data_IF_050297880612
#
_entry.id   IF_050297880612
#
_cell.length_a   1.000
_cell.length_b   1.000
_cell.length_c   1.000
_cell.angle_alpha   90.00
_cell.angle_beta   90.00
_cell.angle_gamma   90.00
#
_symmetry.space_group_name_H-M   'P 1'
#
loop_
_entity.id
_entity.type
_entity.pdbx_description
1 polymer ?
#
# COMPACT_ATOMS: atom_id res chain seq x y z
N UNK A 1 26.34 5.97 -18.34
CA UNK A 1 24.56 6.28 -17.77
C UNK A 1 24.67 5.17 -16.50
N UNK A 2 24.06 5.56 -15.70
CA UNK A 2 23.71 4.94 -14.54
C UNK A 2 22.98 4.10 -14.38
N UNK A 3 22.51 2.91 -14.66
CA UNK A 3 21.69 1.77 -14.79
C UNK A 3 20.69 2.06 -13.26
N UNK A 4 19.90 2.24 -13.29
CA UNK A 4 18.83 3.01 -12.13
C UNK A 4 18.06 1.41 -11.92
N UNK A 5 18.27 0.43 -11.03
CA UNK A 5 17.61 -0.69 -10.46
C UNK A 5 16.64 -0.71 -10.92
N UNK A 6 15.68 -1.65 -11.94
CA UNK A 6 14.54 -1.66 -11.75
C UNK A 6 13.65 -1.79 -10.07
N UNK A 7 12.58 -1.49 -10.37
CA UNK A 7 11.87 -1.00 -8.93
C UNK A 7 12.07 -0.08 -7.99
N UNK A 8 13.03 0.79 -7.94
CA UNK A 8 13.32 1.53 -7.26
C UNK A 8 11.97 2.63 -6.62
N UNK A 9 11.27 3.00 -7.87
CA UNK A 9 9.86 3.59 -7.26
C UNK A 9 9.06 3.06 -6.46
N UNK A 10 8.78 1.57 -7.26
CA UNK A 10 7.76 0.66 -6.48
C UNK A 10 8.50 0.56 -5.12
N UNK A 11 9.61 0.25 -4.20
CA UNK A 11 10.18 0.17 -3.10
C UNK A 11 9.75 1.53 -2.13
N UNK A 12 10.03 2.48 -2.81
CA UNK A 12 9.41 4.05 -2.13
C UNK A 12 8.10 3.89 -1.41
N UNK A 13 7.29 3.09 -2.72
CA UNK A 13 5.69 2.85 -2.08
C UNK A 13 5.58 1.96 -1.47
N UNK A 14 6.54 0.89 -0.74
CA UNK A 14 6.15 -0.32 -0.01
C UNK A 14 6.81 0.76 1.71
N UNK A 15 7.46 1.73 1.60
CA UNK A 15 7.49 2.78 3.10
C UNK A 15 6.41 3.31 3.14
N UNK A 16 6.25 3.96 2.08
CA UNK A 16 4.67 4.94 2.43
C UNK A 16 3.23 4.15 2.93
N UNK A 17 3.14 3.09 2.64
CA UNK A 17 2.39 2.26 2.74
C UNK A 17 2.27 1.70 4.71
N UNK A 18 3.72 1.78 5.04
CA UNK A 18 3.77 1.25 6.53
C UNK A 18 3.39 2.49 7.60
N UNK A 19 3.69 3.47 7.09
CA UNK A 19 3.55 5.20 7.92
C UNK A 19 1.63 5.32 7.85
N UNK A 20 1.00 4.69 6.68
CA UNK A 20 -0.34 5.23 6.60
C UNK A 20 -0.78 4.00 7.10
N UNK A 21 -0.52 2.82 7.80
CA UNK A 21 -1.14 1.36 8.70
C UNK A 21 -0.77 2.11 9.98
N UNK A 22 0.15 2.87 10.07
CA UNK A 22 0.65 3.62 11.26
C UNK A 22 -0.37 4.35 11.81
N UNK A 23 -0.84 5.74 10.89
CA UNK A 23 -1.68 6.36 11.22
C UNK A 23 -2.86 5.92 11.29
N UNK A 24 -3.65 4.66 10.60
CA UNK A 24 -5.14 4.53 11.24
C UNK A 24 -5.35 4.28 12.40
N UNK A 25 -3.84 3.04 12.78
CA UNK A 25 -4.35 2.95 14.72
C UNK A 25 -3.61 3.96 15.32
N UNK A 26 -3.27 4.80 14.76
CA UNK A 26 -3.37 6.15 15.95
C UNK A 26 -4.58 6.88 15.70
N UNK A 27 -5.22 7.13 14.47
CA UNK A 27 -6.92 8.01 14.01
C UNK A 27 -7.97 6.48 15.30
N UNK A 28 -7.73 5.60 15.13
CA UNK A 28 -8.55 4.52 15.91
C UNK A 28 -8.06 4.49 17.18
N UNK A 29 -7.14 4.59 17.69
CA UNK A 29 -6.60 4.70 19.52
C UNK A 29 -7.15 6.35 19.67
N UNK A 30 -7.05 7.12 19.27
CA UNK A 30 -7.74 8.61 19.13
C UNK A 30 -9.15 8.82 19.62
N UNK A 31 -9.50 7.74 18.77
CA UNK A 31 -11.45 7.75 18.58
C UNK A 31 -11.87 6.92 19.88
N UNK A 32 -11.00 6.07 20.23
CA UNK A 32 -11.29 5.14 21.61
C UNK A 32 -11.23 6.12 22.80
N UNK A 33 -9.98 6.82 22.59
CA UNK A 33 -9.78 7.68 24.06
C UNK A 33 -11.00 8.85 23.83
N UNK A 34 -11.79 9.13 22.64
CA UNK A 34 -12.70 10.32 22.64
C UNK A 34 -13.57 9.37 23.20
N UNK A 35 -14.17 8.34 22.85
CA UNK A 35 -15.41 7.76 23.20
C UNK A 35 -15.28 7.11 24.64
N UNK A 36 -14.44 6.85 25.42
CA UNK A 36 -13.92 6.86 26.74
C UNK A 36 -14.38 8.32 27.60
N UNK A 37 -13.39 9.24 27.29
CA UNK A 37 -13.83 10.31 27.55
C UNK A 37 -15.51 11.01 27.19
N UNK A 38 -15.76 10.47 26.92
CA UNK A 38 -17.20 10.93 26.37
C UNK A 38 -17.93 10.37 27.42
N UNK A 39 -17.94 9.08 27.19
CA UNK A 39 -18.70 8.27 28.34
C UNK A 39 -18.16 8.40 29.52
N UNK A 40 -17.40 9.09 30.14
CA UNK A 40 -16.51 9.61 31.38
C UNK A 40 -17.35 10.85 31.58
N UNK A 41 -17.85 12.08 31.15
CA UNK A 41 -18.45 12.87 31.20
C UNK A 41 -19.84 12.56 31.25
N UNK A 42 -20.50 11.55 31.13
CA UNK A 42 -21.80 10.93 31.21
C UNK A 42 -21.55 10.77 32.89
N UNK A 43 -22.19 11.57 33.82
CA UNK A 43 -22.12 11.81 35.28
C UNK A 43 -23.16 10.85 35.85
N UNK A 44 -23.48 10.29 34.84
CA UNK A 44 -25.33 9.14 34.74
C UNK A 44 -24.45 7.97 34.52
N UNK A 45 -23.41 7.57 33.90
CA UNK A 45 -22.93 6.15 33.53
C UNK A 45 -23.43 4.67 33.92
N UNK A 46 -23.41 5.16 35.19
CA UNK A 46 -24.05 4.19 35.91
C UNK A 46 -25.99 4.05 36.44
N UNK A 47 -26.35 5.41 35.66
CA UNK A 47 -27.59 5.21 35.70
C UNK A 47 -28.05 5.01 34.40
N UNK A 48 -27.21 4.99 33.57
CA UNK A 48 -27.94 4.31 32.29
C UNK A 48 -28.02 2.77 32.08
N UNK A 49 -27.40 2.27 33.04
CA UNK A 49 -26.99 0.50 33.09
C UNK A 49 -26.83 -0.13 31.85
N UNK A 50 -27.71 -1.27 32.09
CA UNK A 50 -27.35 -2.30 31.12
C UNK A 50 -27.51 -1.44 29.50
N UNK A 51 -27.96 -0.88 29.35
CA UNK A 51 -28.66 0.24 28.24
C UNK A 51 -27.11 0.95 27.73
N UNK A 52 -26.04 1.14 28.17
CA UNK A 52 -24.77 1.99 28.12
C UNK A 52 -23.96 0.81 27.92
N UNK A 53 -23.73 -0.34 28.27
CA UNK A 53 -22.82 -1.72 27.64
C UNK A 53 -23.60 -1.89 26.16
N UNK A 54 -24.61 -1.96 26.56
CA UNK A 54 -25.31 -2.30 24.94
C UNK A 54 -24.90 -1.48 23.66
N UNK A 55 -24.59 -0.18 23.94
CA UNK A 55 -24.44 1.43 22.95
C UNK A 55 -22.72 0.87 22.47
N UNK A 56 -22.40 1.03 23.92
CA UNK A 56 -21.03 0.09 23.76
C UNK A 56 -20.93 -0.73 23.25
N UNK A 57 -20.92 -1.84 23.36
CA UNK A 57 -20.57 -3.54 22.30
C UNK A 57 -21.21 -2.93 20.94
N UNK A 58 -22.20 -2.46 20.68
CA UNK A 58 -22.88 -2.15 18.76
C UNK A 58 -21.34 -1.26 18.69
N UNK A 59 -21.19 -0.35 19.16
CA UNK A 59 -20.23 0.59 18.56
C UNK A 59 -19.12 0.04 18.27
N UNK A 60 -18.36 -0.91 19.36
CA UNK A 60 -17.24 -1.39 19.29
C UNK A 60 -17.28 -3.24 17.82
N UNK A 61 -18.65 -3.56 17.84
CA UNK A 61 -19.12 -4.24 16.50
C UNK A 61 -19.04 -3.01 15.08
N UNK A 62 -20.05 -2.13 15.31
CA UNK A 62 -19.70 -1.42 14.73
C UNK A 62 -18.15 -0.95 14.10
N UNK A 63 -17.75 -0.40 14.73
CA UNK A 63 -16.02 -0.21 14.59
C UNK A 63 -14.86 -0.92 14.08
N UNK A 64 -14.89 -2.15 14.48
CA UNK A 64 -14.43 -3.81 14.03
C UNK A 64 -15.02 -3.93 12.76
N UNK A 65 -15.77 -4.01 12.34
CA UNK A 65 -16.34 -4.20 11.32
C UNK A 65 -15.83 -2.81 10.02
N UNK A 66 -16.10 -2.00 10.38
CA UNK A 66 -15.34 -0.60 9.85
C UNK A 66 -13.95 -0.81 9.07
N UNK A 67 -13.52 -0.82 10.59
CA UNK A 67 -11.47 -1.29 10.73
C UNK A 67 -11.39 -2.53 9.62
N UNK A 68 -11.72 -3.70 9.88
CA UNK A 68 -11.85 -4.94 9.23
C UNK A 68 -12.15 -4.68 7.56
N UNK A 69 -13.06 -3.91 7.30
CA UNK A 69 -13.40 -3.29 5.62
C UNK A 69 -11.89 -2.51 5.26
N UNK A 70 -11.97 -1.41 5.93
CA UNK A 70 -10.77 -0.60 5.45
C UNK A 70 -9.59 -1.15 5.62
N UNK A 71 -8.98 -2.46 6.33
CA UNK A 71 -7.72 -2.95 5.96
C UNK A 71 -7.50 -4.24 5.40
N UNK A 72 -8.71 -4.90 5.28
CA UNK A 72 -8.57 -5.68 4.19
C UNK A 72 -8.71 -5.20 2.56
N UNK A 73 -9.34 -3.86 2.87
CA UNK A 73 -9.03 -3.46 1.02
C UNK A 73 -7.36 -3.05 0.94
N UNK A 74 -6.49 -2.66 1.97
CA UNK A 74 -5.56 -2.09 2.11
C UNK A 74 -4.50 -2.91 1.47
N UNK A 75 -4.38 -4.09 2.21
CA UNK A 75 -3.74 -5.61 2.73
C UNK A 75 -3.55 -5.63 0.98
N UNK A 76 -5.05 -6.24 0.29
CA UNK A 76 -5.67 -6.35 -1.45
C UNK A 76 -4.82 -6.04 -1.84
N UNK A 77 -4.64 -4.23 -1.86
CA UNK A 77 -3.99 -3.54 -2.86
C UNK A 77 -2.51 -3.50 -2.28
N UNK A 78 -1.84 -3.57 -1.31
CA UNK A 78 -0.80 -4.10 -1.05
C UNK A 78 -0.37 -5.38 -1.52
N UNK A 79 -0.63 -6.51 -1.11
CA UNK A 79 -0.33 -7.83 -2.14
C UNK A 79 -0.68 -7.24 -3.67
N UNK A 80 -0.88 -6.95 -3.88
CA UNK A 80 -1.42 -6.52 -5.43
C UNK A 80 -0.16 -5.86 -5.75
N UNK A 81 0.06 -4.69 -5.35
CA UNK A 81 1.31 -3.93 -5.25
C UNK A 81 2.21 -4.48 -5.14
N UNK A 82 2.90 -5.61 -4.11
CA UNK A 82 4.39 -6.37 -4.26
C UNK A 82 4.03 -7.46 -4.84
N UNK A 83 3.20 -7.96 -5.53
CA UNK A 83 3.06 -8.91 -6.51
C UNK A 83 3.28 -8.26 -8.08
N UNK A 84 2.82 -6.71 -8.31
CA UNK A 84 3.37 -6.38 -9.61
C UNK A 84 4.79 -6.16 -9.58
N UNK A 85 5.60 -5.06 -8.71
CA UNK A 85 6.56 -5.08 -8.09
C UNK A 85 7.71 -6.30 -8.28
N UNK A 86 7.21 -7.32 -7.50
CA UNK A 86 8.23 -8.98 -8.58
C UNK A 86 7.92 -9.05 -9.40
N UNK A 87 6.74 -8.93 -10.07
CA UNK A 87 7.08 -9.35 -11.52
C UNK A 87 8.06 -8.63 -12.27
N UNK A 88 8.08 -7.43 -11.80
CA UNK A 88 8.80 -6.59 -13.13
C UNK A 88 10.04 -6.86 -12.21
N UNK A 89 10.35 -6.86 -11.07
CA UNK A 89 12.25 -6.92 -10.64
C UNK A 89 12.72 -8.31 -11.51
N UNK A 90 11.30 -9.39 -11.65
CA UNK A 90 11.91 -11.12 -12.63
C UNK A 90 11.84 -10.56 -13.76
N UNK A 91 11.24 -9.80 -14.59
CA UNK A 91 11.21 -9.31 -15.81
C UNK A 91 12.51 -9.09 -16.22
N UNK A 92 12.99 -7.63 -15.30
CA UNK A 92 14.35 -6.90 -15.47
C UNK A 92 15.25 -7.73 -15.20
N UNK A 93 15.48 -8.57 -14.25
CA UNK A 93 16.23 -9.77 -14.19
C UNK A 93 16.49 -10.46 -15.61
N UNK A 94 15.51 -10.99 -16.41
CA UNK A 94 15.57 -12.09 -17.35
C UNK A 94 16.06 -10.88 -18.56
N UNK A 95 15.39 -9.85 -18.54
CA UNK A 95 15.73 -8.88 -19.68
C UNK A 95 17.47 -8.83 -19.51
N UNK A 96 18.06 -8.15 -18.34
CA UNK A 96 19.36 -7.95 -18.02
C UNK A 96 20.34 -9.21 -18.35
N UNK A 97 19.51 -10.34 -18.66
CA UNK A 97 20.52 -11.90 -18.93
C UNK A 97 20.58 -11.64 -20.54
N UNK A 98 19.98 -10.86 -21.53
CA UNK A 98 20.50 -10.85 -22.89
C UNK A 98 21.81 -10.77 -23.39
N UNK A 99 21.73 -10.88 -24.23
CA UNK A 99 23.64 -10.63 -24.85
C UNK A 99 23.63 -8.49 -25.00
N UNK A 100 24.20 -8.25 -24.19
CA UNK A 100 24.66 -6.91 -24.72
C UNK A 100 25.14 -5.95 -25.57
N UNK A 101 25.53 -6.91 -26.54
CA UNK A 101 25.96 -6.97 -27.59
C UNK A 101 25.04 -7.39 -28.94
N UNK A 102 23.99 -7.87 -28.83
CA UNK A 102 22.90 -7.35 -29.82
C UNK A 102 21.55 -6.89 -28.57
N UNK A 103 21.56 -6.63 -27.57
CA UNK A 103 20.33 -6.09 -27.47
C UNK A 103 20.84 -4.84 -25.64
N UNK A 104 20.12 -4.07 -26.18
CA UNK A 104 20.16 -2.96 -25.18
C UNK A 104 19.13 -2.48 -24.80
N UNK A 105 19.42 -2.58 -23.24
CA UNK A 105 17.84 -2.62 -22.20
C UNK A 105 17.89 -1.22 -21.51
N UNK A 106 16.89 -0.62 -21.91
CA UNK A 106 16.48 0.35 -20.29
C UNK A 106 15.37 0.33 -19.60
N UNK A 107 15.66 0.39 -18.76
CA UNK A 107 14.31 0.46 -17.52
C UNK A 107 13.62 1.74 -16.96
N UNK A 108 12.64 1.89 -16.46
CA UNK A 108 12.01 3.05 -15.70
C UNK A 108 12.01 3.92 -16.47
N UNK A 109 11.92 4.03 -17.71
CA UNK A 109 11.93 5.16 -18.76
C UNK A 109 10.62 6.24 -18.69
N UNK A 110 10.60 7.40 -17.75
CA UNK A 110 9.87 8.57 -17.54
C UNK A 110 9.58 9.59 -19.04
N UNK A 111 8.47 9.33 -18.98
CA UNK A 111 8.02 9.82 -20.27
C UNK A 111 7.19 11.00 -19.85
N UNK A 112 6.35 12.11 -21.02
CA UNK A 112 5.30 12.98 -21.30
C UNK A 112 3.91 12.46 -21.41
N UNK A 113 3.79 11.08 -21.49
CA UNK A 113 2.99 10.48 -21.42
C UNK A 113 2.51 9.29 -20.82
N UNK A 114 3.48 9.24 -19.94
CA UNK A 114 3.23 8.14 -18.83
C UNK A 114 4.77 7.26 -18.85
N UNK A 115 4.80 6.57 -18.09
CA UNK A 115 6.02 6.13 -17.35
C UNK A 115 6.04 4.28 -18.30
N UNK A 116 7.37 4.12 -19.07
CA UNK A 116 7.63 2.71 -19.91
C UNK A 116 8.69 1.81 -18.84
N UNK A 117 8.18 0.92 -18.41
CA UNK A 117 8.53 0.10 -17.28
C UNK A 117 10.13 -0.44 -18.27
N UNK A 118 10.09 -1.23 -19.38
CA UNK A 118 11.10 -1.74 -20.31
C UNK A 118 11.23 -1.21 -21.39
N UNK A 119 12.69 -1.03 -21.74
CA UNK A 119 12.49 -0.29 -23.58
C UNK A 119 13.86 -1.62 -24.22
N UNK A 120 13.17 -1.94 -24.55
CA UNK A 120 14.54 -3.10 -25.17
C UNK A 120 14.71 -2.41 -26.73
N UNK A 121 15.87 -2.29 -27.15
CA UNK A 121 16.22 -1.94 -28.72
C UNK A 121 17.71 -3.30 -29.13
N UNK A 122 16.59 -3.87 -30.16
CA UNK A 122 17.86 -5.12 -30.29
C UNK A 122 18.27 -4.96 -32.08
N UNK A 123 19.59 -4.96 -32.12
CA UNK A 123 20.32 -4.86 -33.18
C UNK A 123 19.47 -4.89 -34.45
N UNK A 124 18.81 -6.14 -34.66
CA UNK A 124 18.65 -6.63 -35.91
C UNK A 124 17.00 -7.04 -36.08
N UNK A 125 16.16 -6.40 -34.45
CA UNK A 125 15.29 -6.67 -34.97
C UNK A 125 14.04 -5.76 -34.34
N UNK A 126 14.59 -4.54 -34.13
CA UNK A 126 14.06 -3.19 -34.01
C UNK A 126 13.88 -2.68 -32.25
N UNK A 127 12.89 -2.19 -32.02
CA UNK A 127 12.07 -1.55 -30.34
C UNK A 127 11.01 -2.19 -30.00
N UNK A 128 11.44 -3.15 -28.53
CA UNK A 128 10.10 -3.59 -28.11
C UNK A 128 9.74 -3.01 -26.77
N UNK A 129 8.71 -2.56 -26.48
CA UNK A 129 8.07 -1.97 -25.08
C UNK A 129 7.29 -2.94 -24.35
#
# INVERSE_FOLDING_TARGET
MNKRPAGESTRKMATQRRKSALWFAVIGFGILIVAILFLVQIENFLKIGFTGIIILLVFIQIFNKFIEIQVDKRLKLTKRAVRGAKAEEKVGELLDELPDDEYFVLHDVESPYGNIDHILIGKNCGIFL
#
